data_IF_952378028394
#
_entry.id   IF_952378028394
#
_cell.length_a   1.000
_cell.length_b   1.000
_cell.length_c   1.000
_cell.angle_alpha   90.00
_cell.angle_beta   90.00
_cell.angle_gamma   90.00
#
_symmetry.space_group_name_H-M   'P 1'
#
loop_
_entity.id
_entity.type
_entity.pdbx_description
1 polymer ?
#
# COMPACT_ATOMS: atom_id res chain seq x y z
N UNK A 1 -22.36 26.20 -44.24
CA UNK A 1 -21.47 26.34 -43.07
C UNK A 1 -21.92 24.46 -42.68
N UNK A 2 -20.77 24.14 -42.28
CA UNK A 2 -20.44 22.80 -41.93
C UNK A 2 -20.82 22.66 -40.60
N UNK A 3 -21.94 21.57 -40.44
CA UNK A 3 -22.91 21.22 -38.88
C UNK A 3 -21.33 20.41 -38.08
N UNK A 4 -21.67 20.77 -37.28
CA UNK A 4 -20.47 20.20 -35.40
C UNK A 4 -20.67 19.10 -35.32
N UNK A 5 -19.91 18.33 -35.45
CA UNK A 5 -19.78 16.96 -35.66
C UNK A 5 -19.68 16.82 -33.90
N UNK A 6 -20.95 16.01 -33.69
CA UNK A 6 -21.75 14.94 -32.47
C UNK A 6 -20.29 14.82 -31.29
N UNK A 7 -20.06 15.21 -30.59
CA UNK A 7 -18.63 14.57 -29.53
C UNK A 7 -18.51 13.49 -28.77
N UNK A 8 -19.72 12.86 -28.55
CA UNK A 8 -20.47 12.40 -27.69
C UNK A 8 -21.14 10.94 -27.64
N UNK A 9 -20.31 10.32 -28.62
CA UNK A 9 -19.90 8.40 -29.26
C UNK A 9 -19.51 8.22 -27.92
N UNK A 10 -20.24 6.85 -27.18
CA UNK A 10 -19.40 6.37 -25.93
C UNK A 10 -17.98 5.88 -26.75
N UNK A 11 -17.13 5.96 -26.35
CA UNK A 11 -16.03 5.38 -27.16
C UNK A 11 -15.92 4.18 -26.22
N UNK A 12 -16.44 3.07 -26.88
CA UNK A 12 -16.42 1.33 -26.25
C UNK A 12 -14.68 1.50 -25.89
N UNK A 13 -14.47 1.63 -24.59
CA UNK A 13 -13.04 1.26 -23.70
C UNK A 13 -12.33 -0.04 -24.68
N UNK A 14 -11.63 0.11 -25.59
CA UNK A 14 -10.85 -0.87 -26.61
C UNK A 14 -9.77 -1.20 -25.50
N UNK A 15 -9.63 -2.29 -24.71
CA UNK A 15 -8.49 -3.22 -23.83
C UNK A 15 -7.61 -2.96 -24.65
N UNK A 16 -7.34 -2.99 -25.54
CA UNK A 16 -6.32 -3.29 -26.78
C UNK A 16 -5.63 -1.78 -26.78
N UNK A 17 -6.16 -0.96 -26.97
CA UNK A 17 -5.58 0.52 -27.05
C UNK A 17 -5.34 1.14 -26.06
N UNK A 18 -5.93 0.87 -24.54
CA UNK A 18 -5.80 0.34 -22.86
C UNK A 18 -4.55 0.32 -22.56
N UNK A 19 -4.13 -1.17 -23.05
CA UNK A 19 -3.04 -1.59 -23.30
C UNK A 19 -2.07 -1.12 -23.69
N UNK A 20 -1.88 -0.60 -25.05
CA UNK A 20 -0.86 -0.08 -25.76
C UNK A 20 -0.67 1.76 -25.47
N UNK A 21 -1.53 2.12 -24.41
CA UNK A 21 -1.52 3.13 -23.63
C UNK A 21 -0.18 3.01 -22.42
N UNK A 22 -0.60 1.96 -21.88
CA UNK A 22 0.38 1.69 -21.12
C UNK A 22 1.62 1.32 -21.08
N UNK A 23 2.53 1.46 -22.53
CA UNK A 23 3.84 1.57 -23.02
C UNK A 23 4.17 3.17 -22.38
N UNK A 24 3.75 4.08 -22.37
CA UNK A 24 4.10 5.19 -21.61
C UNK A 24 4.69 5.16 -20.22
N UNK A 25 3.84 4.85 -19.62
CA UNK A 25 4.07 4.65 -18.28
C UNK A 25 5.78 4.92 -17.81
N UNK A 26 6.35 3.28 -18.18
CA UNK A 26 7.80 3.39 -18.17
C UNK A 26 8.41 4.49 -18.56
N UNK A 27 8.59 5.89 -19.95
CA UNK A 27 8.81 6.75 -20.25
C UNK A 27 8.10 7.99 -19.59
N UNK A 28 7.26 8.30 -18.63
CA UNK A 28 6.89 8.76 -17.38
C UNK A 28 7.38 8.80 -16.21
N UNK A 29 7.72 7.52 -15.53
CA UNK A 29 8.74 6.98 -14.59
C UNK A 29 10.02 7.86 -15.18
N UNK A 30 10.57 7.72 -15.88
CA UNK A 30 12.01 8.20 -16.17
C UNK A 30 12.32 9.92 -16.19
N UNK A 31 11.00 10.23 -16.87
CA UNK A 31 11.08 12.17 -16.20
C UNK A 31 11.11 12.73 -15.05
N UNK A 32 10.04 11.89 -14.37
CA UNK A 32 9.85 12.38 -12.89
C UNK A 32 11.60 11.99 -12.19
N UNK A 33 12.31 10.98 -12.18
CA UNK A 33 13.33 10.42 -11.64
C UNK A 33 14.05 11.78 -12.14
N UNK A 34 14.51 11.99 -13.37
CA UNK A 34 15.07 13.27 -14.08
C UNK A 34 15.03 14.38 -12.88
N UNK A 35 13.93 14.94 -12.19
CA UNK A 35 13.47 15.70 -12.15
C UNK A 35 13.87 16.00 -9.81
N UNK A 36 13.82 14.60 -9.59
CA UNK A 36 14.24 14.87 -8.78
C UNK A 36 14.55 13.09 -7.77
N UNK A 37 15.88 12.84 -8.20
CA UNK A 37 15.76 10.76 -8.26
C UNK A 37 15.81 10.53 -6.81
N UNK A 38 15.91 11.65 -5.93
CA UNK A 38 15.97 11.03 -4.03
C UNK A 38 14.28 10.88 -3.89
N UNK A 39 13.80 12.09 -4.29
CA UNK A 39 11.94 11.85 -4.32
C UNK A 39 11.49 10.86 -4.69
N UNK A 40 12.23 10.51 -5.90
CA UNK A 40 11.18 9.43 -6.66
C UNK A 40 11.50 8.03 -6.09
N UNK A 41 12.85 7.94 -5.48
CA UNK A 41 12.62 6.58 -4.46
C UNK A 41 12.38 6.54 -3.21
N UNK A 42 11.99 7.57 -2.53
CA UNK A 42 11.79 7.49 -1.17
C UNK A 42 10.09 7.97 -1.38
N UNK A 43 9.24 8.29 -2.87
CA UNK A 43 7.99 7.96 -2.67
C UNK A 43 7.73 6.53 -3.13
N UNK A 44 8.47 5.49 -3.90
CA UNK A 44 8.49 4.42 -4.21
C UNK A 44 8.86 3.46 -2.75
N UNK A 45 9.26 3.81 -1.66
CA UNK A 45 9.66 3.54 -0.62
C UNK A 45 8.30 3.36 0.22
N UNK A 46 8.19 4.60 0.22
CA UNK A 46 6.82 4.86 1.19
C UNK A 46 5.62 3.94 0.57
N UNK A 47 5.60 4.08 -0.92
CA UNK A 47 4.56 3.07 -1.48
C UNK A 47 4.69 1.64 -0.95
N UNK A 48 5.48 1.05 -0.89
CA UNK A 48 6.24 -0.47 -0.36
C UNK A 48 5.67 -0.53 1.23
N UNK A 49 5.99 0.50 1.47
CA UNK A 49 5.59 0.81 2.81
C UNK A 49 4.16 0.37 3.55
N UNK A 50 3.75 1.51 2.89
CA UNK A 50 1.82 1.59 3.11
C UNK A 50 1.48 0.24 2.47
N UNK A 51 1.91 -0.31 1.65
CA UNK A 51 1.76 -1.78 1.10
C UNK A 51 1.67 -3.16 2.55
N UNK A 52 2.99 -2.80 2.77
CA UNK A 52 3.28 -3.79 3.52
C UNK A 52 2.39 -3.63 5.16
N UNK A 53 2.29 -2.13 5.09
CA UNK A 53 1.30 -1.61 6.83
C UNK A 53 0.37 -2.88 7.06
N UNK A 54 -0.62 -2.81 6.03
CA UNK A 54 -1.98 -3.71 6.50
C UNK A 54 -1.18 -5.16 6.48
N UNK A 55 -0.16 -5.61 5.82
CA UNK A 55 0.10 -7.24 5.67
C UNK A 55 0.77 -7.26 7.73
N UNK A 56 1.85 -6.32 8.03
CA UNK A 56 2.16 -6.43 8.85
C UNK A 56 0.90 -5.93 9.93
N UNK A 57 0.28 -5.41 10.35
CA UNK A 57 -1.04 -5.12 11.11
C UNK A 57 -1.77 -6.48 11.88
N UNK A 58 -1.80 -7.15 10.76
CA UNK A 58 -2.61 -8.49 10.76
C UNK A 58 -1.40 -9.99 11.69
N UNK A 59 -0.07 -9.80 11.06
CA UNK A 59 0.73 -10.34 11.75
C UNK A 59 0.97 -10.28 13.16
N UNK A 60 1.36 -8.96 13.61
CA UNK A 60 1.01 -8.42 14.67
C UNK A 60 -0.28 -8.68 15.71
N UNK A 61 -1.10 -8.77 15.29
CA UNK A 61 -2.21 -9.39 15.77
C UNK A 61 -2.67 -10.49 15.84
N UNK A 62 -2.03 -11.19 15.03
CA UNK A 62 -1.35 -12.81 15.13
C UNK A 62 -0.79 -12.93 16.25
N UNK A 63 0.30 -12.27 16.16
CA UNK A 63 1.24 -12.46 17.49
C UNK A 63 0.23 -11.96 19.09
N UNK A 64 -0.12 -11.11 18.97
CA UNK A 64 -1.15 -10.89 20.10
C UNK A 64 -1.79 -12.18 20.83
N UNK A 65 -2.43 -12.76 20.09
CA UNK A 65 -3.50 -13.63 20.16
C UNK A 65 -2.70 -14.48 20.49
N UNK A 66 -1.52 -15.13 20.03
CA UNK A 66 -0.42 -16.57 20.63
C UNK A 66 -0.06 -16.04 21.55
N UNK A 67 -0.01 -14.77 21.98
CA UNK A 67 0.96 -14.90 23.20
C UNK A 67 -0.25 -14.55 24.30
N UNK A 68 -1.67 -14.37 24.19
CA UNK A 68 -2.51 -14.11 24.99
C UNK A 68 -3.02 -15.73 25.46
N UNK A 69 -2.77 -16.69 24.36
CA UNK A 69 -3.06 -18.19 24.50
C UNK A 69 -1.82 -19.18 25.46
N UNK A 70 -0.83 -18.33 25.62
CA UNK A 70 0.51 -18.61 26.11
C UNK A 70 0.55 -18.20 27.36
N UNK A 71 -0.65 -17.07 27.72
CA UNK A 71 -0.35 -16.51 29.22
C UNK A 71 -1.35 -16.90 29.74
N UNK A 72 -2.84 -17.75 28.83
CA UNK A 72 -3.73 -18.00 29.38
C UNK A 72 -3.15 -19.72 30.56
N UNK A 73 -2.21 -20.12 29.84
CA UNK A 73 -1.96 -21.32 30.50
C UNK A 73 -0.96 -21.12 31.55
N UNK A 74 -0.54 -20.11 31.44
CA UNK A 74 1.00 -20.00 32.40
C UNK A 74 0.10 -19.87 34.41
N UNK A 75 1.18 -20.54 34.96
CA UNK A 75 0.73 -20.38 36.17
C UNK A 75 1.42 -18.85 36.88
N UNK A 76 2.17 -18.36 36.27
CA UNK A 76 2.81 -16.86 36.48
C UNK A 76 2.38 -15.86 35.55
N UNK A 77 1.57 -14.90 35.03
CA UNK A 77 1.27 -14.35 34.24
C UNK A 77 2.05 -13.09 33.90
N UNK A 78 2.78 -12.97 32.86
CA UNK A 78 3.48 -12.08 32.49
C UNK A 78 2.93 -11.03 31.28
N UNK A 79 1.94 -9.98 31.57
CA UNK A 79 1.89 -8.82 30.08
C UNK A 79 2.53 -8.17 30.00
N UNK A 80 3.76 -7.97 30.05
CA UNK A 80 4.61 -6.91 29.63
C UNK A 80 5.30 -7.39 28.28
N UNK A 81 5.55 -8.22 27.81
CA UNK A 81 5.89 -8.31 26.59
C UNK A 81 4.24 -7.98 25.49
N UNK A 82 3.49 -8.50 26.00
CA UNK A 82 1.66 -8.17 25.15
C UNK A 82 1.73 -7.04 25.20
N UNK A 83 1.72 -6.08 26.06
CA UNK A 83 1.45 -4.72 26.18
C UNK A 83 2.47 -4.15 24.95
N UNK A 84 4.06 -4.74 24.69
CA UNK A 84 5.09 -4.19 23.72
C UNK A 84 4.16 -4.52 22.50
N UNK A 85 3.61 -5.11 22.30
CA UNK A 85 3.39 -5.97 21.18
C UNK A 85 1.88 -5.16 20.38
N UNK A 86 1.16 -4.74 21.88
CA UNK A 86 -0.02 -3.87 21.08
C UNK A 86 0.33 -2.50 21.17
N UNK A 87 1.51 -1.65 21.71
CA UNK A 87 2.34 -0.27 21.33
C UNK A 87 2.83 -0.31 19.77
N UNK A 88 3.16 -1.58 19.43
CA UNK A 88 3.61 -1.97 17.75
C UNK A 88 2.36 -1.71 17.40
N UNK A 89 1.49 -2.62 17.46
CA UNK A 89 0.43 -2.41 16.78
C UNK A 89 -0.29 -1.24 16.12
N UNK A 90 -0.60 -0.24 17.73
CA UNK A 90 -0.38 1.30 17.95
C UNK A 90 -0.24 2.14 16.83
N UNK A 91 1.23 2.09 16.93
CA UNK A 91 2.43 2.62 16.24
C UNK A 91 2.30 2.19 14.78
N UNK A 92 2.18 0.93 14.00
CA UNK A 92 1.94 0.38 12.96
C UNK A 92 0.49 1.07 12.47
N UNK A 93 -0.44 1.05 13.18
CA UNK A 93 -1.86 1.68 12.44
C UNK A 93 -1.52 3.00 12.33
N UNK A 94 -0.79 3.89 12.66
CA UNK A 94 -0.69 5.55 12.66
C UNK A 94 0.21 5.59 11.17
N UNK A 95 1.01 4.72 11.33
CA UNK A 95 1.93 4.92 9.87
C UNK A 95 1.16 4.73 8.57
#
# INVERSE_FOLDING_TARGET
MPKPKKSLEPNKINLKESFASLKFVPRFFKEIRKVNPLLFFANIASRILSAVIPLALLWVGKIIIDEVVVQIDAEVKDFSRLWIFVVAELGLAVL
#
